data_IF_275113250024
#
_entry.id   IF_275113250024
#
_cell.length_a   1.000
_cell.length_b   1.000
_cell.length_c   1.000
_cell.angle_alpha   90.00
_cell.angle_beta   90.00
_cell.angle_gamma   90.00
#
_symmetry.space_group_name_H-M   'P 1'
#
loop_
_entity.id
_entity.type
_entity.pdbx_description
1 polymer ?
#
# COMPACT_ATOMS: atom_id res chain seq x y z
N UNK A 1 -31.98 -46.75 -15.24
CA UNK A 1 -32.48 -45.58 -14.51
C UNK A 1 -31.81 -45.51 -12.70
N UNK A 2 -31.54 -44.67 -12.42
CA UNK A 2 -30.66 -45.30 -10.72
C UNK A 2 -31.93 -43.77 -10.03
N UNK A 3 -32.21 -44.61 -8.85
CA UNK A 3 -33.20 -44.40 -7.88
C UNK A 3 -32.94 -43.19 -7.31
N UNK A 4 -33.94 -42.19 -6.98
CA UNK A 4 -33.82 -40.54 -5.84
C UNK A 4 -33.04 -40.87 -4.62
N UNK A 5 -32.72 -41.64 -4.20
CA UNK A 5 -31.78 -42.13 -3.39
C UNK A 5 -30.13 -41.52 -3.51
N UNK A 6 -29.44 -41.92 -4.68
CA UNK A 6 -28.36 -41.81 -5.13
C UNK A 6 -28.09 -40.80 -5.28
N UNK A 7 -29.20 -39.63 -6.28
CA UNK A 7 -29.27 -38.08 -6.56
C UNK A 7 -28.96 -36.75 -5.47
N UNK A 8 -29.42 -37.35 -4.17
CA UNK A 8 -28.81 -36.73 -2.72
C UNK A 8 -28.03 -36.79 -2.42
N UNK A 9 -26.79 -37.86 -2.72
CA UNK A 9 -25.36 -38.03 -2.27
C UNK A 9 -24.58 -36.91 -3.30
N UNK A 10 -25.03 -36.51 -4.32
CA UNK A 10 -24.06 -35.73 -5.61
C UNK A 10 -24.09 -34.10 -5.09
N UNK A 11 -25.59 -33.71 -4.68
CA UNK A 11 -25.22 -32.60 -4.19
C UNK A 11 -24.00 -32.17 -3.07
N UNK A 12 -22.90 -31.47 -3.63
CA UNK A 12 -21.96 -31.51 -2.55
C UNK A 12 -21.97 -30.84 -1.68
N UNK A 13 -21.49 -31.23 -0.72
CA UNK A 13 -21.41 -30.51 1.17
C UNK A 13 -20.85 -28.70 0.77
N UNK A 14 -22.08 -27.72 0.82
CA UNK A 14 -21.65 -26.17 0.61
C UNK A 14 -21.48 -25.64 1.90
N UNK A 15 -20.07 -26.70 2.37
CA UNK A 15 -19.08 -25.48 3.65
C UNK A 15 -19.27 -24.74 3.15
N UNK A 16 -20.09 -23.46 3.47
CA UNK A 16 -19.47 -21.97 3.05
C UNK A 16 -18.53 -21.36 4.13
N UNK A 17 -17.68 -21.75 3.87
CA UNK A 17 -16.16 -21.45 4.29
C UNK A 17 -16.95 -19.93 4.77
N UNK A 18 -16.51 -19.63 5.95
CA UNK A 18 -16.81 -18.44 6.28
C UNK A 18 -16.22 -16.97 5.11
N UNK A 19 -17.19 -16.43 4.85
CA UNK A 19 -16.79 -15.42 3.66
C UNK A 19 -15.40 -14.47 4.70
N UNK A 20 -14.32 -14.88 4.22
CA UNK A 20 -13.04 -14.44 4.65
C UNK A 20 -12.58 -13.53 3.83
N UNK A 21 -13.92 -12.54 3.52
CA UNK A 21 -13.92 -11.22 2.92
C UNK A 21 -14.17 -9.82 3.44
N UNK A 22 -13.54 -9.33 4.06
CA UNK A 22 -13.94 -7.97 4.51
C UNK A 22 -13.13 -6.98 5.67
N UNK A 23 -11.76 -8.04 6.48
CA UNK A 23 -11.22 -7.07 6.96
C UNK A 23 -10.34 -6.07 6.34
N UNK A 24 -9.91 -6.66 4.77
CA UNK A 24 -8.88 -6.41 4.01
C UNK A 24 -8.54 -5.04 3.61
N UNK A 25 -9.01 -4.09 4.19
CA UNK A 25 -8.83 -2.95 3.47
C UNK A 25 -9.36 -1.60 4.57
N UNK A 26 -9.13 -1.70 5.89
CA UNK A 26 -9.05 -0.97 7.21
C UNK A 26 -8.28 0.58 6.83
N UNK A 27 -8.67 1.64 6.91
CA UNK A 27 -7.76 2.87 6.42
C UNK A 27 -7.09 3.11 8.23
N UNK A 28 -6.00 3.46 8.13
CA UNK A 28 -5.24 3.92 9.11
C UNK A 28 -6.05 5.59 9.37
N UNK A 29 -6.38 5.67 10.72
CA UNK A 29 -6.67 7.01 11.58
C UNK A 29 -6.07 7.39 12.46
N UNK A 30 -4.67 8.58 12.11
CA UNK A 30 -4.45 8.85 13.09
C UNK A 30 -3.83 10.21 12.50
N UNK A 31 -4.27 10.65 13.77
CA UNK A 31 -4.12 12.83 13.94
C UNK A 31 -2.84 12.79 13.83
N UNK A 32 -1.96 12.21 14.54
CA UNK A 32 -0.69 12.32 14.82
C UNK A 32 0.21 12.27 13.32
N UNK A 33 0.09 11.40 12.41
CA UNK A 33 0.40 10.93 11.48
C UNK A 33 0.24 12.14 10.44
N UNK A 34 -0.32 12.83 10.54
CA UNK A 34 -1.50 13.40 9.55
C UNK A 34 -0.84 15.32 9.73
N UNK A 35 -0.63 15.49 11.12
CA UNK A 35 -0.50 16.66 11.21
C UNK A 35 0.85 17.06 11.15
N UNK A 36 1.20 15.88 11.58
CA UNK A 36 2.84 15.68 10.93
C UNK A 36 3.45 16.07 9.59
N UNK A 37 2.57 15.08 8.99
CA UNK A 37 2.66 14.90 7.11
C UNK A 37 1.60 17.16 6.92
N UNK A 38 1.10 17.37 7.41
CA UNK A 38 0.53 18.85 7.23
C UNK A 38 1.70 19.67 7.30
N UNK A 39 2.63 19.04 8.32
CA UNK A 39 3.83 20.58 8.23
C UNK A 39 4.67 20.53 6.84
N UNK A 40 4.49 19.54 6.16
CA UNK A 40 5.34 19.41 5.02
C UNK A 40 4.34 20.26 3.83
N UNK A 41 5.02 20.48 3.14
CA UNK A 41 4.36 20.91 1.81
C UNK A 41 4.32 20.08 0.69
N UNK A 42 3.62 19.22 0.94
CA UNK A 42 3.09 18.14 0.04
C UNK A 42 1.63 18.71 -0.50
N UNK A 43 1.37 17.80 -1.93
CA UNK A 43 0.04 17.83 -2.64
C UNK A 43 -0.44 16.97 -2.31
N UNK A 44 -0.68 16.35 -0.91
CA UNK A 44 -1.96 15.33 -0.15
C UNK A 44 -3.01 15.98 -0.07
N UNK A 45 -4.07 15.31 -0.30
CA UNK A 45 -5.16 15.49 0.14
C UNK A 45 -5.92 14.61 1.44
N UNK A 46 -5.76 15.07 2.73
CA UNK A 46 -6.14 14.17 3.51
C UNK A 46 -7.65 13.67 3.87
N UNK A 47 -7.58 13.17 4.70
CA UNK A 47 -9.17 12.18 4.92
C UNK A 47 -10.41 13.34 5.49
N UNK A 48 -9.38 14.15 6.82
CA UNK A 48 -10.38 14.97 7.47
C UNK A 48 -10.57 16.23 6.79
N UNK A 49 -10.02 16.39 5.16
CA UNK A 49 -10.86 17.51 4.68
C UNK A 49 -12.53 16.91 4.04
N UNK A 50 -13.44 17.24 4.73
CA UNK A 50 -15.11 16.65 4.29
C UNK A 50 -14.97 16.34 3.35
N UNK A 51 -15.73 14.93 3.15
CA UNK A 51 -15.66 13.95 2.26
C UNK A 51 -16.60 14.66 0.60
N UNK A 52 -17.23 15.62 0.87
CA UNK A 52 -17.41 16.47 -0.12
C UNK A 52 -16.45 17.65 -1.09
N UNK A 53 -15.22 17.19 -0.40
CA UNK A 53 -13.83 17.87 -1.52
C UNK A 53 -13.10 16.99 -1.80
N UNK A 54 -13.85 15.41 -1.53
CA UNK A 54 -12.35 14.36 -1.99
C UNK A 54 -13.49 13.58 -3.73
N UNK A 55 -14.71 14.34 -3.51
CA UNK A 55 -15.81 13.74 -4.51
C UNK A 55 -15.25 14.51 -5.67
N UNK A 56 -14.41 16.26 -5.77
CA UNK A 56 -14.33 16.83 -6.58
C UNK A 56 -12.94 16.34 -7.70
N UNK A 57 -12.32 15.05 -6.82
CA UNK A 57 -11.13 14.25 -7.54
C UNK A 57 -11.82 13.10 -8.18
N UNK A 58 -10.82 13.20 -9.38
CA UNK A 58 -10.54 12.04 -10.17
C UNK A 58 -9.54 11.08 -9.33
N UNK A 59 -9.71 9.68 -9.28
CA UNK A 59 -9.11 8.99 -8.60
C UNK A 59 -7.98 8.13 -9.91
N UNK A 60 -6.66 8.35 -9.65
CA UNK A 60 -5.81 7.77 -10.47
C UNK A 60 -5.39 6.92 -10.76
N UNK A 61 -6.01 5.88 -12.02
CA UNK A 61 -5.68 4.40 -12.45
C UNK A 61 -4.38 3.80 -12.12
N UNK A 62 -3.50 4.58 -11.75
CA UNK A 62 -2.06 4.29 -11.10
C UNK A 62 -1.53 4.17 -9.53
N UNK A 63 -0.45 3.36 -9.04
CA UNK A 63 0.31 3.82 -7.89
C UNK A 63 1.39 3.77 -8.05
N UNK A 64 2.62 4.46 -6.71
CA UNK A 64 4.11 4.42 -6.91
C UNK A 64 4.08 3.78 -5.28
N UNK A 65 4.50 2.44 -5.69
CA UNK A 65 5.43 2.01 -4.44
C UNK A 65 7.14 2.48 -4.19
N UNK A 66 7.00 2.47 -3.17
CA UNK A 66 8.43 2.88 -2.64
C UNK A 66 8.90 2.04 -1.78
N UNK A 67 10.07 1.55 -1.74
CA UNK A 67 11.04 0.64 -1.39
C UNK A 67 12.45 1.22 -0.89
N UNK A 68 12.81 0.94 0.50
CA UNK A 68 13.53 1.41 1.31
C UNK A 68 14.65 -0.21 1.54
N UNK A 69 14.02 -0.97 1.87
CA UNK A 69 14.52 -2.22 1.97
C UNK A 69 14.29 -3.19 0.40
N UNK A 70 14.83 -4.31 0.36
CA UNK A 70 14.77 -5.28 -0.66
C UNK A 70 13.90 -6.05 -0.07
N UNK A 71 12.42 -6.04 -0.71
CA UNK A 71 10.98 -6.90 -0.90
C UNK A 71 11.41 -8.12 -1.30
N UNK A 72 10.04 -9.08 -1.52
CA UNK A 72 9.61 -10.36 -2.17
C UNK A 72 10.32 -10.22 -3.86
N UNK A 73 10.01 -8.86 -4.30
CA UNK A 73 10.44 -8.50 -5.82
C UNK A 73 11.70 -8.23 -6.31
N UNK A 74 12.57 -7.75 -4.76
CA UNK A 74 13.59 -7.36 -5.27
C UNK A 74 14.50 -8.61 -5.28
N UNK A 75 14.31 -9.47 -4.12
CA UNK A 75 15.06 -10.38 -3.24
C UNK A 75 15.14 -11.87 -4.96
N UNK A 76 13.68 -12.01 -5.59
CA UNK A 76 13.21 -12.93 -6.68
C UNK A 76 14.38 -12.12 -8.00
N UNK A 77 14.02 -10.70 -8.01
CA UNK A 77 14.78 -10.71 -9.25
C UNK A 77 16.41 -10.20 -8.80
N UNK A 78 17.46 -9.69 -8.28
CA UNK A 78 18.50 -9.71 -8.10
C UNK A 78 19.02 -10.81 -7.17
N UNK A 79 19.02 -11.28 -6.41
CA UNK A 79 19.33 -12.85 -5.39
C UNK A 79 19.53 -11.32 -4.39
N UNK A 80 19.13 -10.56 -3.93
CA UNK A 80 19.53 -9.96 -2.52
C UNK A 80 19.47 -10.02 -1.02
N UNK A 81 19.69 -10.19 -0.20
CA UNK A 81 19.02 -10.51 1.17
C UNK A 81 17.47 -9.76 1.41
N UNK A 82 16.93 -10.74 1.35
CA UNK A 82 15.45 -9.46 2.01
C UNK A 82 15.45 -9.18 3.31
N UNK A 83 14.83 -8.07 3.11
CA UNK A 83 14.71 -6.71 4.34
C UNK A 83 16.16 -6.51 4.56
N UNK A 84 17.73 -6.28 3.57
CA UNK A 84 18.69 -5.88 3.07
C UNK A 84 18.21 -3.96 2.78
N UNK A 85 18.47 -3.34 3.52
CA UNK A 85 18.27 -2.29 3.44
C UNK A 85 19.40 -1.46 2.05
N UNK A 86 18.24 -0.51 1.30
CA UNK A 86 18.22 -0.21 -0.18
C UNK A 86 19.49 1.28 0.07
N UNK A 87 20.48 1.33 -0.30
CA UNK A 87 21.61 2.24 -0.30
C UNK A 87 20.62 3.67 -0.82
N UNK A 88 19.50 3.85 -1.92
CA UNK A 88 18.94 4.44 -2.26
C UNK A 88 17.57 3.98 -2.12
N UNK A 89 16.32 4.65 -1.44
CA UNK A 89 14.85 4.34 -2.18
C UNK A 89 14.79 3.89 -3.57
N UNK A 90 14.19 2.80 -3.55
CA UNK A 90 13.53 2.06 -4.83
C UNK A 90 12.37 2.60 -5.22
N UNK A 91 11.34 2.38 -6.89
CA UNK A 91 10.20 2.67 -6.88
C UNK A 91 9.66 1.80 -7.52
N UNK A 92 8.35 1.09 -7.85
CA UNK A 92 7.81 0.71 -8.39
C UNK A 92 6.30 1.17 -8.64
N UNK A 93 6.01 1.05 -10.00
CA UNK A 93 5.09 1.36 -10.62
C UNK A 93 3.98 0.60 -11.06
N UNK A 94 2.31 0.61 -10.47
CA UNK A 94 1.75 -0.08 -10.69
C UNK A 94 0.33 0.10 -11.95
N UNK A 95 -0.29 -0.39 -12.83
CA UNK A 95 -1.06 -0.05 -13.76
C UNK A 95 -2.35 -0.74 -12.63
N UNK A 96 -2.98 -0.10 -12.27
CA UNK A 96 -4.34 -0.25 -10.67
C UNK A 96 -3.99 -1.08 -9.90
N UNK A 97 -5.32 -1.09 -8.94
CA UNK A 97 -5.19 -1.36 -7.82
C UNK A 97 -5.69 -3.48 -7.89
N UNK A 98 -6.15 -3.84 -8.92
CA UNK A 98 -6.34 -5.12 -9.35
C UNK A 98 -5.29 -5.97 -9.53
N UNK A 99 -4.46 -5.52 -9.67
CA UNK A 99 -3.21 -6.32 -10.41
C UNK A 99 -1.80 -6.00 -9.38
N UNK A 100 -0.82 -6.51 -8.51
CA UNK A 100 0.17 -6.36 -8.11
C UNK A 100 1.40 -6.44 -8.59
N UNK A 101 1.43 -6.48 -9.51
CA UNK A 101 2.57 -6.51 -10.62
C UNK A 101 3.52 -5.26 -11.10
N UNK A 102 4.90 -4.77 -10.49
CA UNK A 102 5.42 -4.02 -10.78
C UNK A 102 5.27 -3.56 -12.36
N UNK A 103 5.18 -2.54 -13.15
CA UNK A 103 5.20 -2.14 -14.69
C UNK A 103 5.95 -1.72 -15.06
N UNK A 104 6.67 -1.35 -16.08
CA UNK A 104 7.46 0.47 -16.43
C UNK A 104 6.66 1.42 -16.57
N UNK A 105 7.47 2.09 -16.43
CA UNK A 105 6.05 3.74 -16.67
C UNK A 105 6.04 4.08 -18.22
N UNK A 106 7.31 3.25 -19.22
CA UNK A 106 6.61 3.39 -20.31
C UNK A 106 5.33 2.61 -20.76
N UNK A 107 4.78 1.42 -19.73
CA UNK A 107 3.92 0.82 -20.12
C UNK A 107 2.49 1.60 -19.68
N UNK A 108 2.94 2.39 -18.65
CA UNK A 108 1.47 3.36 -18.23
C UNK A 108 1.45 4.50 -19.83
N UNK A 109 2.64 5.00 -19.99
CA UNK A 109 2.17 6.23 -21.07
C UNK A 109 1.86 5.58 -22.46
N UNK A 110 1.52 4.09 -22.40
CA UNK A 110 1.58 3.50 -23.62
C UNK A 110 0.23 3.26 -23.79
N UNK A 111 -0.27 2.62 -22.39
CA UNK A 111 -2.12 2.78 -22.09
C UNK A 111 -2.65 4.45 -21.57
N UNK A 112 -2.13 5.64 -22.31
CA UNK A 112 -2.34 6.61 -22.27
C UNK A 112 -3.05 6.89 -20.33
N UNK A 113 -2.63 6.05 -19.30
CA UNK A 113 -2.64 6.23 -18.15
C UNK A 113 -2.27 7.85 -17.45
N UNK A 114 -0.95 7.52 -17.28
CA UNK A 114 -0.38 9.09 -16.92
C UNK A 114 0.36 9.45 -18.09
N UNK A 115 1.07 10.95 -18.30
CA UNK A 115 1.81 11.89 -19.38
C UNK A 115 3.41 11.36 -18.56
N UNK A 116 4.55 11.55 -19.01
CA UNK A 116 5.75 11.28 -18.89
C UNK A 116 5.74 12.79 -17.44
N UNK A 117 5.24 13.66 -18.03
CA UNK A 117 5.26 15.10 -17.29
C UNK A 117 4.65 14.91 -15.67
N UNK A 118 3.38 14.28 -15.67
CA UNK A 118 2.65 13.53 -14.84
C UNK A 118 3.39 12.38 -14.16
N UNK A 119 4.01 11.55 -14.53
CA UNK A 119 4.38 11.37 -13.81
C UNK A 119 5.85 11.66 -12.79
N UNK A 120 6.73 11.94 -13.66
CA UNK A 120 8.08 12.81 -12.69
C UNK A 120 7.20 13.77 -11.09
N UNK A 121 5.96 14.29 -12.00
CA UNK A 121 5.53 14.92 -10.72
C UNK A 121 5.37 14.14 -9.55
N UNK A 122 4.26 12.98 -10.08
CA UNK A 122 3.88 11.91 -8.75
C UNK A 122 4.87 11.18 -8.37
N UNK A 123 6.18 10.75 -8.91
CA UNK A 123 7.67 10.00 -8.11
C UNK A 123 8.08 11.21 -7.02
N UNK A 124 8.41 12.44 -8.08
CA UNK A 124 9.00 13.27 -6.86
C UNK A 124 8.03 13.43 -5.87
N UNK A 125 6.71 13.52 -5.44
CA UNK A 125 6.19 13.67 -4.22
C UNK A 125 6.20 12.50 -3.88
N UNK A 126 6.25 11.26 -4.02
CA UNK A 126 6.42 10.27 -3.29
C UNK A 126 7.68 10.13 -2.84
N UNK A 127 8.97 10.04 -3.67
CA UNK A 127 9.83 10.28 -2.90
C UNK A 127 9.83 11.39 -1.66
N UNK A 128 9.51 12.78 -1.35
CA UNK A 128 9.59 14.08 -1.25
C UNK A 128 8.39 13.48 0.59
N UNK A 129 7.54 12.54 0.31
CA UNK A 129 6.47 11.81 1.57
C UNK A 129 7.23 10.57 1.86
N UNK A 130 8.04 9.72 1.70
CA UNK A 130 8.87 8.62 1.51
C UNK A 130 9.89 9.42 2.87
N UNK A 131 10.24 10.11 2.33
CA UNK A 131 11.45 10.71 3.45
C UNK A 131 10.70 11.53 4.78
N UNK A 132 9.67 12.24 4.32
CA UNK A 132 8.99 12.63 5.35
C UNK A 132 8.75 11.23 6.81
N UNK A 133 8.20 10.24 5.43
CA UNK A 133 7.40 9.55 6.57
C UNK A 133 8.98 8.54 7.66
N UNK A 134 10.17 8.65 6.85
CA UNK A 134 11.13 8.06 7.29
C UNK A 134 11.76 8.48 8.28
N UNK A 135 11.48 10.19 8.45
CA UNK A 135 11.80 10.65 9.47
C UNK A 135 10.83 10.70 10.85
N UNK A 136 9.55 9.99 10.31
CA UNK A 136 8.20 10.22 11.44
C UNK A 136 8.61 8.83 12.22
N UNK A 137 8.93 7.34 11.78
CA UNK A 137 8.82 6.22 12.00
C UNK A 137 10.64 6.15 12.66
N UNK A 138 11.20 6.57 12.42
CA UNK A 138 13.11 7.12 12.34
C UNK A 138 12.39 6.84 13.99
N UNK A 139 11.70 8.81 14.54
CA UNK A 139 11.90 9.07 15.70
C UNK A 139 11.13 7.96 17.03
N UNK A 140 10.46 7.29 16.06
CA UNK A 140 9.72 6.07 17.55
C UNK A 140 10.43 4.95 17.31
N UNK A 141 11.85 4.56 16.71
CA UNK A 141 12.82 3.37 16.92
C UNK A 141 12.31 2.33 15.68
N UNK A 142 11.67 2.75 14.81
CA UNK A 142 10.82 1.94 13.54
C UNK A 142 11.45 2.59 12.39
N UNK A 143 11.74 1.28 11.25
CA UNK A 143 12.10 1.69 9.65
C UNK A 143 10.97 1.61 8.51
N UNK A 144 10.69 2.80 8.06
CA UNK A 144 9.82 2.54 7.02
C UNK A 144 10.44 1.33 5.79
N UNK A 145 9.89 0.28 5.58
CA UNK A 145 10.08 -0.86 4.83
C UNK A 145 9.95 -0.43 3.62
N UNK A 146 8.47 -0.27 3.20
CA UNK A 146 7.93 0.26 1.87
C UNK A 146 6.37 1.17 1.84
N UNK A 147 5.95 2.14 1.24
CA UNK A 147 5.26 3.25 1.16
C UNK A 147 4.30 2.54 -0.36
N UNK A 148 3.42 2.21 -0.59
CA UNK A 148 2.48 2.68 -1.47
C UNK A 148 1.63 3.68 -1.52
N UNK A 149 1.34 4.13 -2.28
CA UNK A 149 0.78 5.79 -2.76
C UNK A 149 0.08 6.31 -3.96
N UNK A 150 -0.74 5.85 -3.44
CA UNK A 150 -2.60 6.45 -4.69
C UNK A 150 -2.72 7.68 -5.01
N UNK A 151 -2.80 8.33 -6.19
CA UNK A 151 -2.98 9.81 -6.61
C UNK A 151 -4.58 10.19 -6.72
N UNK A 152 -4.73 11.26 -6.60
CA UNK A 152 -6.25 11.63 -7.18
C UNK A 152 -5.98 13.05 -8.33
N UNK A 153 -6.54 13.21 -9.60
CA UNK A 153 -6.41 14.48 -10.22
C UNK A 153 -7.75 15.04 -10.01
N UNK A 154 -7.27 16.82 -10.47
CA UNK A 154 -8.36 17.54 -10.07
C UNK A 154 -7.57 19.08 -10.92
N UNK A 155 -8.28 19.80 -12.02
CA UNK A 155 -7.79 20.92 -12.60
C UNK A 155 -6.27 20.78 -13.52
N UNK A 156 -6.25 19.32 -13.82
CA UNK A 156 -4.49 18.69 -14.36
C UNK A 156 -3.91 18.43 -13.78
N UNK A 157 -4.06 18.91 -12.15
CA UNK A 157 -3.43 18.65 -11.23
C UNK A 157 -3.13 17.34 -10.58
N UNK A 158 -2.25 16.77 -9.87
CA UNK A 158 -2.12 15.35 -9.21
C UNK A 158 -1.78 15.94 -7.66
N UNK A 159 -2.30 15.03 -7.00
CA UNK A 159 -2.34 15.02 -5.50
C UNK A 159 -1.86 13.77 -5.15
N UNK A 160 -1.48 13.58 -3.94
CA UNK A 160 -1.25 11.88 -3.19
C UNK A 160 -3.05 11.86 -2.51
N UNK A 161 -3.24 10.75 -2.28
CA UNK A 161 -4.54 10.27 -1.87
C UNK A 161 -3.77 9.82 -0.42
N UNK A 162 -4.49 11.16 0.65
CA UNK A 162 -4.47 10.94 2.03
C UNK A 162 -4.74 9.81 2.54
N UNK A 163 -5.86 8.60 1.92
CA UNK A 163 -6.67 7.54 2.85
C UNK A 163 -5.37 6.23 2.75
N UNK A 164 -4.38 6.28 3.34
CA UNK A 164 -3.41 5.05 3.85
C UNK A 164 -4.34 4.05 4.08
N UNK A 165 -3.59 3.02 3.77
CA UNK A 165 -4.78 1.67 4.51
C UNK A 165 -3.48 0.87 4.93
N UNK A 166 -3.87 0.04 6.24
CA UNK A 166 -2.83 -0.54 6.46
C UNK A 166 -1.69 -1.53 5.71
N UNK A 167 -2.34 -1.67 4.55
CA UNK A 167 -1.63 -2.65 3.76
C UNK A 167 -0.40 -1.45 2.60
N UNK A 168 -0.65 -0.39 2.96
CA UNK A 168 -0.10 0.91 1.64
C UNK A 168 0.76 1.42 2.69
N UNK A 169 1.76 0.92 3.92
CA UNK A 169 2.27 1.27 4.87
C UNK A 169 3.16 0.40 5.86
N UNK A 170 4.67 -0.06 5.38
CA UNK A 170 5.19 -1.26 6.12
C UNK A 170 5.95 -0.69 7.02
N UNK A 171 5.93 -1.09 8.12
CA UNK A 171 6.84 -0.53 9.50
C UNK A 171 7.36 -1.87 10.11
N UNK A 172 9.04 -1.93 10.60
CA UNK A 172 9.57 -2.91 11.24
C UNK A 172 10.17 -2.04 12.74
N UNK A 173 10.62 -2.81 13.44
CA UNK A 173 11.19 -1.93 14.88
C UNK A 173 11.88 -3.29 15.57
N UNK A 174 13.06 -3.44 15.96
CA UNK A 174 13.91 -4.31 16.57
C UNK A 174 12.54 -5.32 17.40
N UNK A 175 12.01 -4.60 17.94
CA UNK A 175 10.55 -5.41 18.78
C UNK A 175 9.88 -6.09 18.48
N UNK A 176 9.78 -6.13 16.66
CA UNK A 176 8.29 -6.68 15.92
C UNK A 176 8.34 -8.08 16.36
N UNK A 177 7.74 -8.94 16.43
CA UNK A 177 7.17 -10.49 16.65
C UNK A 177 7.54 -11.25 15.24
N UNK A 178 8.18 -12.54 14.82
CA UNK A 178 8.30 -13.17 14.10
C UNK A 178 7.19 -13.06 13.31
N UNK A 179 5.60 -12.83 13.80
CA UNK A 179 4.74 -12.97 13.08
C UNK A 179 4.40 -12.07 12.28
N UNK A 180 5.36 -10.68 12.25
CA UNK A 180 4.81 -9.44 12.08
C UNK A 180 6.02 -9.62 10.68
N UNK A 181 7.54 -10.03 11.80
CA UNK A 181 8.57 -9.98 10.43
C UNK A 181 7.96 -10.68 9.58
N UNK A 182 7.37 -12.27 9.14
CA UNK A 182 6.60 -12.77 8.24
C UNK A 182 5.95 -12.12 7.20
N UNK A 183 5.09 -11.57 8.18
CA UNK A 183 4.04 -11.15 6.66
C UNK A 183 4.85 -9.64 6.14
N UNK A 184 5.52 -9.10 7.09
CA UNK A 184 6.05 -8.03 5.70
C UNK A 184 7.03 -8.89 5.12
N UNK A 185 7.54 -9.74 4.96
CA UNK A 185 8.81 -10.21 4.51
C UNK A 185 7.78 -11.15 3.28
N UNK A 186 6.20 -11.71 3.47
CA UNK A 186 5.97 -12.74 2.61
C UNK A 186 5.10 -12.10 1.44
N UNK A 187 4.53 -10.82 1.66
CA UNK A 187 3.88 -9.76 1.25
C UNK A 187 2.55 -10.50 0.77
N UNK A 188 2.05 -11.38 1.71
CA UNK A 188 0.76 -12.43 1.83
C UNK A 188 -0.53 -11.23 1.74
N UNK A 189 -0.73 -11.63 0.69
CA UNK A 189 -1.78 -10.47 0.40
C UNK A 189 -3.28 -10.86 1.65
N UNK A 190 -2.97 -11.15 2.75
CA UNK A 190 -3.70 -11.51 4.18
C UNK A 190 -3.51 -10.45 4.81
N UNK A 191 -4.17 -9.52 5.49
CA UNK A 191 -3.79 -8.57 6.35
C UNK A 191 -3.38 -9.41 7.61
N UNK A 192 -2.38 -9.07 8.31
CA UNK A 192 -2.22 -9.79 9.99
C UNK A 192 -3.17 -8.69 10.89
N UNK A 193 -3.47 -9.38 11.44
CA UNK A 193 -4.42 -8.02 12.88
C UNK A 193 -3.48 -7.77 13.58
N UNK A 194 -2.75 -8.82 13.96
CA UNK A 194 -1.22 -8.34 14.71
C UNK A 194 -0.44 -7.04 14.13
N UNK A 195 -0.08 -6.99 12.84
CA UNK A 195 0.22 -5.82 12.16
C UNK A 195 -0.54 -4.76 12.22
N UNK A 196 -1.64 -5.14 12.01
CA UNK A 196 -2.64 -3.64 12.18
C UNK A 196 -2.56 -2.82 13.14
N UNK A 197 -2.03 -3.47 14.67
CA UNK A 197 -2.52 -3.78 15.64
C UNK A 197 -0.86 -3.20 16.65
N UNK A 198 -0.01 -3.60 15.76
CA UNK A 198 1.52 -3.08 16.06
C UNK A 198 1.79 -1.57 15.13
N UNK A 199 0.85 -1.40 13.77
CA UNK A 199 1.56 -0.54 13.39
C UNK A 199 0.46 0.96 14.34
N UNK A 200 -0.82 0.80 14.57
CA UNK A 200 -1.71 1.24 15.55
C UNK A 200 -0.98 1.60 16.49
N UNK A 201 -0.12 0.93 17.35
CA UNK A 201 0.71 1.07 18.92
C UNK A 201 1.43 2.10 18.25
N UNK A 202 2.46 2.11 16.94
CA UNK A 202 3.37 3.77 16.25
C UNK A 202 2.57 4.07 16.04
N UNK A 203 1.42 4.74 15.98
CA UNK A 203 1.15 5.45 15.50
C UNK A 203 0.17 6.52 16.14
N UNK A 204 -0.14 5.88 17.65
CA UNK A 204 -0.05 6.53 19.14
C UNK A 204 1.04 7.00 19.49
#
# INVERSE_FOLDING_TARGET
MLTELERKSALGRNTKKPSANLQGNSLIISPQLFDYIREFNLPIVLQDETDENIENYEKCAFSVKMVNFVDNYLNKATGAELLQALTTPGHYVFADSVRKLPVSETILYALNIITPEEYRVATKATYKLNAVLRTFFERRNCELISLLVKFLKKENKLFIDGRFHFSDIRVLSAATSATVKKFISEESGLQSIEYNEFLNKVLE
#
